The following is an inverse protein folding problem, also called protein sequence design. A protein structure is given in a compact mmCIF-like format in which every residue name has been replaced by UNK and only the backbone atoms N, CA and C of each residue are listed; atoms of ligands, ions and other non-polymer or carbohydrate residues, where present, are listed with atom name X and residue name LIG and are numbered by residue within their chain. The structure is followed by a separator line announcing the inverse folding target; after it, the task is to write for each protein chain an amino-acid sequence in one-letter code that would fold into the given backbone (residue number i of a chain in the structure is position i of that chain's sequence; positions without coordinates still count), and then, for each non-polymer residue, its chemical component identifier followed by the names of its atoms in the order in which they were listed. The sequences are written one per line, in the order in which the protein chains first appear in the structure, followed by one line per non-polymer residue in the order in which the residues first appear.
data_IF_170064989685
#
_entry.id   IF_170064989685
#
_cell.length_a   1.000
_cell.length_b   1.000
_cell.length_c   1.000
_cell.angle_alpha   90.00
_cell.angle_beta   90.00
_cell.angle_gamma   90.00
#
_symmetry.space_group_name_H-M   'P 1'
#
loop_
_entity.id
_entity.type
_entity.pdbx_description
1 polymer ?
#
# COMPACT_ATOMS: atom_id res chain seq x y z
N UNK A 1 -21.02 -5.76 -0.75
CA UNK A 1 -20.83 -5.86 -2.62
C UNK A 1 -19.21 -5.77 -2.68
N UNK A 2 -18.62 -4.33 -3.24
CA UNK A 2 -17.28 -4.45 -2.93
C UNK A 2 -16.61 -3.98 -2.20
N UNK A 3 -16.76 -3.57 -0.92
CA UNK A 3 -16.19 -3.46 0.54
C UNK A 3 -15.86 -5.18 0.91
N UNK A 4 -16.99 -5.56 1.40
CA UNK A 4 -17.32 -7.12 1.44
C UNK A 4 -16.31 -8.04 0.61
N UNK A 5 -16.09 -8.08 -0.50
CA UNK A 5 -15.32 -8.64 -1.53
C UNK A 5 -13.76 -7.77 -1.22
N UNK A 6 -13.60 -6.71 -1.31
CA UNK A 6 -12.27 -6.63 -0.92
C UNK A 6 -12.20 -6.87 0.52
N UNK A 7 -12.48 -7.19 1.35
CA UNK A 7 -12.32 -7.23 2.90
C UNK A 7 -12.11 -8.72 3.01
N UNK A 8 -12.46 -9.43 2.20
CA UNK A 8 -12.29 -10.82 2.28
C UNK A 8 -11.07 -10.93 1.39
N UNK A 9 -10.75 -10.43 0.24
CA UNK A 9 -9.24 -10.36 -0.56
C UNK A 9 -8.29 -10.23 0.81
N UNK A 10 -8.43 -9.19 1.58
CA UNK A 10 -7.43 -8.32 2.68
C UNK A 10 -7.05 -9.17 3.63
N UNK A 11 -8.17 -10.12 3.97
CA UNK A 11 -8.56 -11.49 5.11
C UNK A 11 -7.58 -12.60 4.45
N UNK A 12 -7.56 -13.12 3.17
CA UNK A 12 -7.15 -13.60 3.11
C UNK A 12 -5.33 -13.91 2.63
N UNK A 13 -5.02 -12.15 1.94
CA UNK A 13 -3.84 -11.74 2.00
C UNK A 13 -3.19 -11.56 2.89
N UNK A 14 -4.04 -11.48 4.20
CA UNK A 14 -3.49 -11.49 5.33
C UNK A 14 -2.91 -12.54 5.90
N UNK A 15 -3.21 -13.78 5.67
CA UNK A 15 -3.57 -15.34 6.28
C UNK A 15 -2.32 -15.68 5.58
N UNK A 16 -2.23 -15.68 3.90
CA UNK A 16 -0.78 -15.80 2.99
C UNK A 16 0.43 -15.11 3.57
N UNK A 17 0.20 -14.04 3.85
CA UNK A 17 1.34 -12.99 5.01
C UNK A 17 2.01 -13.75 6.17
N UNK A 18 0.67 -13.81 7.02
CA UNK A 18 1.50 -15.44 7.74
C UNK A 18 2.06 -16.22 7.93
N UNK A 19 1.81 -17.21 6.90
CA UNK A 19 2.55 -18.38 6.30
C UNK A 19 3.61 -17.98 5.71
N UNK A 20 4.11 -16.62 5.06
CA UNK A 20 5.45 -16.32 4.55
C UNK A 20 5.97 -15.82 5.53
N UNK A 21 5.74 -15.46 6.74
CA UNK A 21 6.26 -14.88 7.94
C UNK A 21 6.55 -16.19 8.68
N UNK A 22 6.52 -17.59 8.33
CA UNK A 22 6.43 -18.47 9.13
C UNK A 22 5.36 -18.63 10.41
N UNK A 23 4.43 -17.76 10.86
CA UNK A 23 3.22 -17.71 11.71
C UNK A 23 2.34 -18.73 11.61
N UNK A 24 1.50 -18.89 12.10
CA UNK A 24 -0.06 -19.84 12.14
C UNK A 24 -0.88 -18.73 11.57
N UNK A 25 -1.43 -19.41 10.38
CA UNK A 25 -2.07 -18.61 9.09
C UNK A 25 -3.01 -17.56 10.15
N UNK A 26 -4.17 -17.87 11.33
CA UNK A 26 -4.78 -17.09 11.92
C UNK A 26 -4.18 -15.77 12.35
N UNK A 27 -2.73 -15.82 12.51
CA UNK A 27 -2.03 -15.11 13.77
C UNK A 27 -2.39 -13.38 14.04
N UNK A 28 -2.93 -12.69 12.72
CA UNK A 28 -3.30 -11.50 12.06
C UNK A 28 -4.69 -11.31 12.63
N UNK A 29 -5.70 -12.36 13.08
CA UNK A 29 -7.05 -12.53 12.95
C UNK A 29 -7.59 -11.37 14.27
N UNK A 30 -6.84 -11.49 14.98
CA UNK A 30 -7.33 -10.81 16.53
C UNK A 30 -7.15 -9.13 16.41
N UNK A 31 -5.44 -9.04 15.34
CA UNK A 31 -5.08 -8.04 15.15
C UNK A 31 -6.22 -7.12 14.24
N UNK A 32 -7.18 -7.88 13.26
CA UNK A 32 -7.59 -7.25 12.50
C UNK A 32 -8.92 -7.53 11.98
N UNK A 33 -10.28 -8.28 13.17
CA UNK A 33 -11.31 -8.28 13.39
C UNK A 33 -11.98 -7.43 13.50
N UNK A 34 -11.31 -6.14 13.89
CA UNK A 34 -12.36 -4.71 13.96
C UNK A 34 -11.25 -3.74 13.30
N UNK A 35 -11.49 -3.59 11.77
CA UNK A 35 -9.96 -2.97 11.52
C UNK A 35 -10.64 -1.74 10.92
N UNK A 36 -9.16 -0.49 11.40
CA UNK A 36 -10.01 0.64 10.71
C UNK A 36 -9.42 1.02 9.33
N UNK A 37 -9.96 0.17 8.40
CA UNK A 37 -9.62 0.11 7.25
C UNK A 37 -10.68 1.46 5.94
N UNK A 38 -9.93 2.07 5.05
CA UNK A 38 -10.94 2.50 4.37
C UNK A 38 -11.10 2.40 3.19
N UNK A 39 -11.63 2.93 2.44
CA UNK A 39 -11.45 3.01 0.84
C UNK A 39 -11.68 4.08 0.33
N UNK A 40 -10.18 4.82 -0.78
CA UNK A 40 -10.32 5.97 -1.58
C UNK A 40 -10.84 5.97 -2.98
N UNK A 41 -11.86 6.64 -3.47
CA UNK A 41 -11.77 6.86 -4.69
C UNK A 41 -11.10 7.94 -4.81
N UNK A 42 -10.25 8.04 -5.96
CA UNK A 42 -9.13 9.07 -6.55
C UNK A 42 -10.06 9.44 -8.51
N UNK A 43 -10.06 10.62 -8.70
CA UNK A 43 -10.54 10.64 -9.60
C UNK A 43 -9.33 12.13 -10.02
N UNK A 44 -8.64 11.55 -10.89
CA UNK A 44 -7.23 12.40 -11.52
C UNK A 44 -8.08 13.31 -12.64
N UNK A 45 -8.55 14.38 -12.91
CA UNK A 45 -8.92 14.96 -14.53
C UNK A 45 -8.19 15.35 -15.81
N UNK A 46 -8.31 15.17 -16.59
CA UNK A 46 -7.61 15.56 -17.75
C UNK A 46 -7.01 16.86 -17.87
N UNK A 47 -5.92 17.21 -18.14
CA UNK A 47 -5.37 18.52 -17.91
C UNK A 47 -5.45 19.90 -18.93
N UNK A 48 -6.27 20.63 -17.96
CA UNK A 48 -6.99 22.11 -19.73
C UNK A 48 -5.51 22.30 -19.76
N UNK A 49 -4.74 22.62 -18.73
CA UNK A 49 -3.04 23.53 -19.45
C UNK A 49 -2.49 22.72 -18.50
N UNK A 50 -1.12 23.20 -19.17
CA UNK A 50 0.15 22.66 -18.76
C UNK A 50 0.44 22.74 -17.14
N UNK A 51 0.72 21.56 -16.69
CA UNK A 51 1.16 21.57 -15.38
C UNK A 51 2.43 22.59 -14.52
N UNK A 52 2.13 23.19 -13.52
CA UNK A 52 3.14 23.72 -13.07
C UNK A 52 4.83 23.01 -13.14
N UNK A 53 5.71 23.56 -13.15
CA UNK A 53 6.96 23.04 -12.97
C UNK A 53 7.41 22.43 -11.52
N UNK A 54 7.01 20.93 -11.69
CA UNK A 54 7.22 19.64 -10.50
C UNK A 54 6.20 19.97 -9.73
N UNK A 55 4.79 20.32 -10.98
CA UNK A 55 3.51 19.59 -10.37
C UNK A 55 3.65 18.13 -10.62
N UNK A 56 2.90 17.46 -9.36
CA UNK A 56 2.45 15.92 -9.75
C UNK A 56 1.31 15.81 -9.40
N UNK A 57 0.78 14.86 -9.98
CA UNK A 57 -0.75 14.51 -9.10
C UNK A 57 -1.16 14.15 -7.48
N UNK A 58 0.05 13.42 -7.31
CA UNK A 58 0.73 12.87 -5.48
C UNK A 58 2.13 12.80 -5.82
N UNK A 59 2.31 14.03 -4.44
CA UNK A 59 4.04 13.88 -4.24
C UNK A 59 4.33 11.88 -3.86
N UNK A 60 5.60 12.02 -3.29
CA UNK A 60 5.84 10.90 -2.79
C UNK A 60 5.56 10.53 -1.42
N UNK A 61 5.36 9.39 -1.05
CA UNK A 61 4.99 9.06 0.14
C UNK A 61 4.97 7.46 0.37
N UNK A 62 4.21 6.76 1.79
CA UNK A 62 4.22 5.68 1.79
C UNK A 62 2.85 5.58 2.53
N UNK A 63 2.35 3.93 2.21
CA UNK A 63 1.03 3.83 3.23
C UNK A 63 1.40 3.47 4.68
N UNK A 64 0.18 3.92 5.47
CA UNK A 64 0.61 3.77 6.58
C UNK A 64 0.08 2.90 7.17
N UNK A 65 -0.83 2.19 6.88
CA UNK A 65 -1.37 -0.01 7.10
C UNK A 65 -0.82 -0.59 7.17
N UNK A 66 -1.30 -1.75 7.51
CA UNK A 66 -0.91 -3.29 6.85
C UNK A 66 -0.63 -3.38 5.29
N UNK A 67 -1.54 -2.85 4.66
CA UNK A 67 -1.22 -3.29 3.16
C UNK A 67 -2.12 -1.91 2.34
N UNK A 68 -2.27 -1.69 1.30
CA UNK A 68 -3.05 -0.90 0.18
C UNK A 68 -3.19 -2.25 -1.07
N UNK A 69 -4.48 -2.53 -1.62
CA UNK A 69 -5.04 -2.79 -2.58
C UNK A 69 -5.46 -1.87 -3.44
N UNK A 70 -5.12 -1.78 -4.17
CA UNK A 70 -4.87 -0.65 -5.31
C UNK A 70 -5.47 -1.28 -7.17
N UNK A 71 -6.84 -0.79 -7.38
CA UNK A 71 -7.37 -0.93 -8.62
C UNK A 71 -7.04 0.39 -9.39
N UNK A 72 -6.58 0.35 -10.17
CA UNK A 72 -6.36 1.71 -11.11
C UNK A 72 -6.59 1.60 -12.90
N UNK A 73 -6.84 2.33 -13.33
CA UNK A 73 -6.82 2.33 -14.79
C UNK A 73 -5.48 2.41 -15.58
N UNK A 74 -5.34 1.48 -16.47
CA UNK A 74 -4.26 1.40 -17.41
C UNK A 74 -4.49 2.70 -18.36
N UNK A 75 -3.27 3.69 -17.96
CA UNK A 75 -3.44 4.84 -18.91
C UNK A 75 -1.92 5.50 -18.73
N UNK A 76 -1.23 5.97 -19.66
CA UNK A 76 0.39 6.75 -19.53
C UNK A 76 0.17 7.51 -18.76
N UNK A 77 1.22 7.63 -17.67
CA UNK A 77 1.46 7.84 -16.50
C UNK A 77 0.89 7.49 -15.09
N UNK A 78 0.87 8.48 -14.01
CA UNK A 78 0.34 7.54 -12.80
C UNK A 78 1.07 7.11 -11.70
N UNK A 79 0.98 5.77 -11.42
CA UNK A 79 1.69 5.03 -9.98
C UNK A 79 3.14 5.22 -10.58
N UNK A 80 3.94 5.41 -9.70
CA UNK A 80 5.34 5.18 -9.50
C UNK A 80 5.96 4.64 -7.89
N UNK A 81 7.27 3.69 -8.71
CA UNK A 81 7.68 3.16 -7.14
C UNK A 81 8.72 3.68 -6.64
N UNK A 82 9.46 4.19 -5.89
CA UNK A 82 11.47 3.83 -5.97
C UNK A 82 11.67 2.39 -5.57
N UNK A 83 12.46 2.10 -6.13
CA UNK A 83 13.12 0.74 -5.98
C UNK A 83 13.98 0.94 -4.74
N UNK A 84 14.88 -0.09 -4.43
CA UNK A 84 16.27 0.34 -3.47
C UNK A 84 17.30 0.89 -4.13
N UNK A 85 17.67 0.34 -5.05
CA UNK A 85 18.47 1.42 -6.03
C UNK A 85 18.54 3.23 -6.03
N UNK A 86 17.18 3.87 -5.93
CA UNK A 86 17.08 5.11 -5.68
C UNK A 86 16.11 5.24 -7.51
N UNK A 87 15.63 4.28 -7.84
CA UNK A 87 14.80 4.44 -9.25
C UNK A 87 13.59 4.37 -8.99
N UNK A 88 13.35 5.28 -10.03
CA UNK A 88 11.57 5.26 -10.14
C UNK A 88 11.36 4.15 -11.05
N UNK A 89 10.40 3.55 -11.30
CA UNK A 89 10.15 2.40 -11.88
C UNK A 89 8.34 2.53 -11.94
N UNK A 90 7.63 2.34 -13.22
CA UNK A 90 6.23 2.62 -13.24
C UNK A 90 5.45 1.21 -12.17
N UNK A 91 4.44 1.50 -11.98
CA UNK A 91 3.61 1.10 -11.03
C UNK A 91 2.70 0.51 -12.11
N UNK A 92 2.87 -0.25 -13.11
CA UNK A 92 1.68 -1.09 -14.08
C UNK A 92 0.65 -1.24 -13.31
N UNK A 93 -0.81 -0.27 -13.82
CA UNK A 93 -2.04 -1.14 -13.62
C UNK A 93 -2.48 -1.41 -14.74
N UNK A 94 -3.24 -2.66 -14.41
CA UNK A 94 -3.53 -3.44 -15.53
C UNK A 94 -5.33 -4.17 -15.48
N UNK A 95 -6.19 -4.30 -16.36
CA UNK A 95 -7.59 -4.77 -16.00
C UNK A 95 -7.36 -5.84 -15.32
N UNK A 96 -8.07 -5.73 -14.69
CA UNK A 96 -8.58 -7.29 -13.47
C UNK A 96 -7.57 -7.93 -12.90
N UNK A 97 -6.70 -6.42 -11.90
CA UNK A 97 -5.27 -6.91 -11.36
C UNK A 97 -5.48 -5.58 -10.18
N UNK A 98 -4.76 -5.91 -9.29
CA UNK A 98 -4.83 -4.91 -8.14
C UNK A 98 -3.25 -5.08 -8.43
N UNK A 99 -2.64 -3.71 -7.91
CA UNK A 99 -1.49 -3.46 -7.25
C UNK A 99 -1.64 -3.38 -5.77
N UNK A 100 -0.51 -4.26 -5.57
CA UNK A 100 -0.65 -4.58 -3.10
C UNK A 100 0.81 -4.17 -2.89
N UNK A 101 1.07 -2.88 -2.28
CA UNK A 101 2.07 -2.59 -1.70
C UNK A 101 1.51 -2.64 0.40
N UNK A 102 2.53 -3.10 0.78
CA UNK A 102 3.41 -2.74 2.07
C UNK A 102 2.92 -1.76 2.74
N UNK A 103 2.26 -1.61 3.91
CA UNK A 103 2.50 -0.84 4.59
C UNK A 103 3.35 -0.45 5.40
N UNK A 104 3.28 0.67 6.49
CA UNK A 104 4.05 1.32 7.27
C UNK A 104 4.82 0.12 8.43
N UNK A 105 2.97 0.09 8.80
CA UNK A 105 2.75 -0.98 10.48
C UNK A 105 3.03 -2.30 10.04
N UNK A 106 2.92 -2.96 8.31
CA UNK A 106 3.12 -4.39 8.04
C UNK A 106 4.86 -4.20 8.25
N UNK A 107 5.32 -3.19 7.58
CA UNK A 107 6.95 -3.00 7.98
C UNK A 107 7.22 -2.88 9.07
N UNK A 108 6.89 -2.12 10.16
CA UNK A 108 7.33 -2.31 11.79
C UNK A 108 7.01 -3.95 12.16
N UNK A 109 6.33 -4.28 12.22
CA UNK A 109 5.76 -6.07 12.42
C UNK A 109 6.71 -7.00 11.52
N UNK A 110 7.33 -6.77 10.70
CA UNK A 110 8.41 -7.43 10.01
C UNK A 110 9.85 -7.16 10.28
N UNK A 111 10.24 -6.14 10.90
CA UNK A 111 11.67 -5.69 11.21
C UNK A 111 12.03 -5.07 10.52
N UNK A 112 11.27 -4.72 9.23
CA UNK A 112 11.93 -4.10 7.88
C UNK A 112 12.05 -5.50 7.11
N UNK A 113 11.96 -6.87 6.98
CA UNK A 113 12.11 -7.63 6.82
C UNK A 113 11.41 -7.13 5.43
N UNK A 114 10.13 -6.87 5.24
CA UNK A 114 8.90 -6.22 4.22
C UNK A 114 8.92 -5.11 4.30
N UNK A 115 9.56 -3.89 3.26
CA UNK A 115 9.74 -2.35 3.26
C UNK A 115 8.34 -1.99 2.92
N UNK A 116 7.89 -1.23 3.45
CA UNK A 116 6.85 -0.11 3.03
C UNK A 116 7.44 0.90 1.61
N UNK A 117 6.82 0.54 0.65
CA UNK A 117 7.44 1.46 -0.72
C UNK A 117 7.36 2.97 -1.29
N UNK A 118 8.41 3.84 -0.86
CA UNK A 118 7.67 5.13 -1.36
C UNK A 118 7.37 5.02 -2.91
N UNK A 119 5.84 5.53 -3.06
CA UNK A 119 5.26 5.84 -4.49
C UNK A 119 5.05 7.32 -4.43
N UNK A 120 4.84 7.15 -5.61
CA UNK A 120 4.21 8.47 -6.07
C UNK A 120 3.33 8.56 -7.08
N UNK A 121 2.80 9.71 -7.55
CA UNK A 121 1.35 9.40 -8.94
C UNK A 121 1.79 10.62 -10.02
N UNK A 122 2.38 10.20 -11.16
CA UNK A 122 2.80 11.31 -11.65
C UNK A 122 1.78 11.68 -12.74
N UNK A 123 2.10 12.82 -13.83
CA UNK A 123 1.56 13.50 -14.67
C UNK A 123 1.18 12.59 -15.79
N UNK A 124 0.55 12.14 -16.71
CA UNK A 124 0.72 11.60 -17.70
C UNK A 124 1.45 12.77 -18.57
N UNK A 125 2.40 11.79 -19.80
CA UNK A 125 3.71 12.07 -20.51
C UNK A 125 2.40 13.79 -21.33
N UNK A 126 3.35 14.68 -21.54
CA UNK A 126 3.43 15.77 -22.53
C UNK A 126 3.13 15.36 -23.89
N UNK A 127 2.07 15.78 -24.53
CA UNK A 127 1.05 15.80 -25.50
C UNK A 127 0.65 14.00 -25.97
N UNK A 128 0.58 13.50 -24.99
CA UNK A 128 -0.25 12.33 -24.80
C UNK A 128 -1.95 12.19 -25.22
N UNK A 129 -2.13 12.02 -26.42
CA UNK A 129 -3.41 11.86 -27.14
C UNK A 129 -4.83 11.16 -26.26
N UNK A 130 -4.37 10.82 -24.95
CA UNK A 130 -5.07 9.88 -24.47
C UNK A 130 -5.03 10.46 -22.55
N UNK A 131 -4.86 11.60 -22.49
CA UNK A 131 -5.45 12.35 -21.12
C UNK A 131 -7.00 12.49 -21.06
N UNK A 132 -7.66 11.74 -20.89
CA UNK A 132 -9.15 11.64 -20.31
C UNK A 132 -9.36 11.89 -19.38
N UNK A 133 -8.45 11.91 -17.86
CA UNK A 133 -8.38 11.57 -16.89
C UNK A 133 -8.99 10.24 -16.70
N UNK A 134 -8.78 9.78 -15.24
CA UNK A 134 -8.19 8.59 -14.64
C UNK A 134 -8.67 8.38 -13.27
N UNK A 135 -9.59 7.25 -13.03
CA UNK A 135 -9.89 6.61 -11.91
C UNK A 135 -8.59 5.65 -11.19
N UNK A 136 -8.97 6.05 -9.98
CA UNK A 136 -8.21 5.07 -8.84
C UNK A 136 -8.99 4.49 -7.56
N UNK A 137 -9.25 3.38 -7.20
CA UNK A 137 -9.65 3.18 -5.85
C UNK A 137 -8.65 2.12 -4.66
N UNK A 138 -8.48 2.83 -4.00
CA UNK A 138 -7.72 2.23 -3.11
C UNK A 138 -8.05 1.90 -1.73
N UNK A 139 -8.34 0.36 -1.41
CA UNK A 139 -8.49 0.00 -0.27
C UNK A 139 -7.40 -0.13 1.04
N UNK A 140 -6.94 0.73 1.97
CA UNK A 140 -6.10 1.13 2.92
C UNK A 140 -6.49 0.42 3.95
N UNK A 141 -6.24 -1.24 3.97
CA UNK A 141 -6.14 -2.36 4.71
C UNK A 141 -5.63 -2.10 6.34
N UNK A 142 -6.08 -1.78 7.40
CA UNK A 142 -5.66 -0.98 8.66
C UNK A 142 -5.83 -2.60 9.65
N UNK A 143 -5.56 -2.31 10.69
CA UNK A 143 -5.43 -3.26 12.05
C UNK A 143 -6.51 -2.47 12.68
N UNK A 144 -6.84 -3.43 13.95
CA UNK A 144 -7.45 -2.81 14.74
C UNK A 144 -7.03 -1.12 15.23
N UNK A 145 -7.89 -0.44 15.74
CA UNK A 145 -7.21 0.62 16.15
C UNK A 145 -6.07 0.29 17.55
N UNK A 146 -6.96 -0.26 18.69
CA UNK A 146 -5.72 -1.03 19.31
C UNK A 146 -4.55 -2.12 19.54
N UNK A 147 -4.86 -2.32 18.16
CA UNK A 147 -3.54 -3.58 17.93
C UNK A 147 -2.36 -2.96 17.95
N UNK A 148 -1.37 -4.04 19.33
CA UNK A 148 -0.38 -3.84 19.33
C UNK A 148 0.60 -4.40 18.26
N UNK A 149 1.47 -2.96 17.63
CA UNK A 149 2.39 -3.56 16.65
C UNK A 149 3.71 -3.51 17.18
N UNK A 150 4.41 -4.79 17.00
CA UNK A 150 5.73 -4.88 17.60
C UNK A 150 6.38 -5.67 16.75
N UNK A 151 7.53 -5.69 17.12
CA UNK A 151 8.10 -7.00 16.04
C UNK A 151 7.95 -8.40 16.00
N UNK A 152 7.46 -8.85 15.14
CA UNK A 152 7.26 -10.02 15.01
C UNK A 152 8.09 -11.17 15.12
N UNK A 153 7.91 -12.78 16.08
CA UNK A 153 9.46 -13.08 16.69
C UNK A 153 9.93 -13.63 15.68
N UNK A 154 9.96 -14.36 14.41
CA UNK A 154 10.17 -14.74 13.53
C UNK A 154 11.40 -13.51 12.30
N UNK A 155 10.71 -12.59 12.87
CA UNK A 155 11.64 -12.04 12.46
C UNK A 155 12.58 -11.06 13.15
N UNK A 156 12.95 -11.39 14.49
CA UNK A 156 14.30 -11.24 14.89
C UNK A 156 14.87 -11.92 15.09
N UNK A 157 16.46 -11.80 15.72
CA UNK A 157 17.84 -13.00 15.67
C UNK A 157 18.67 -12.08 16.67
N UNK A 158 19.78 -13.14 16.92
CA UNK A 158 20.59 -12.35 17.68
C UNK A 158 21.76 -11.64 17.02
N UNK A 159 21.29 -11.28 15.55
CA UNK A 159 22.01 -10.31 14.74
C UNK A 159 21.08 -9.22 14.26
N UNK A 160 19.99 -9.45 14.45
CA UNK A 160 18.93 -8.90 14.43
C UNK A 160 17.72 -8.31 15.55
N UNK A 161 18.32 -7.37 16.56
CA UNK A 161 17.55 -6.80 17.32
C UNK A 161 16.00 -6.51 17.09
N UNK A 162 15.26 -5.84 17.74
CA UNK A 162 13.83 -5.36 17.43
C UNK A 162 14.18 -3.87 17.02
N UNK A 163 14.38 -3.50 15.74
CA UNK A 163 14.07 -1.85 15.55
C UNK A 163 13.40 -0.99 16.03
N UNK A 164 11.91 -1.15 16.21
CA UNK A 164 10.99 -0.21 16.53
C UNK A 164 10.54 -0.93 17.80
N UNK A 165 10.19 0.16 18.86
CA UNK A 165 9.02 0.27 19.91
C UNK A 165 7.88 -0.20 19.53
N UNK A 166 7.47 -0.93 20.80
CA UNK A 166 5.65 -1.50 20.23
C UNK A 166 4.52 0.18 19.99
N UNK A 167 4.10 0.15 19.39
CA UNK A 167 3.01 0.98 19.59
C UNK A 167 1.77 0.66 18.74
N UNK A 168 0.26 1.60 19.97
CA UNK A 168 -0.59 1.23 19.12
C UNK A 168 -1.13 1.70 17.91
N UNK A 169 -2.00 0.85 17.14
CA UNK A 169 -2.02 1.04 15.39
C UNK A 169 -2.68 2.38 15.07
N UNK A 170 -3.65 3.04 16.31
CA UNK A 170 -4.10 3.74 15.70
C UNK A 170 -3.52 5.00 16.56
N UNK A 171 -2.32 5.30 16.90
CA UNK A 171 -1.32 6.23 17.60
C UNK A 171 -0.38 6.75 17.15
#
# INVERSE_FOLDING_TARGET
AYWDSMEALAMNLAHIIAVALDLPETWFDDKINKHATAIRLNYYPAFSESPLPKQIRAGAHTDYGMMTILMGENQPGGLQILTREGHWIDGETKPDYFVINIGDLLMRWTNDTWLSNLHRVTNPPTGSLVDRGRFSAGFFFQPNYDALIECIPTCLGPDRPAKYKPVHSGR
#
